data_IF_402987492949
#
_entry.id   IF_402987492949
#
_cell.length_a   1.000
_cell.length_b   1.000
_cell.length_c   1.000
_cell.angle_alpha   90.00
_cell.angle_beta   90.00
_cell.angle_gamma   90.00
#
_symmetry.space_group_name_H-M   'P 1'
#
loop_
_entity.id
_entity.type
_entity.pdbx_description
1 polymer ?
#
# COMPACT_ATOMS: atom_id res chain seq x y z
N UNK A 1 3.11 -6.75 20.33
CA UNK A 1 2.04 -6.54 19.41
C UNK A 1 2.76 -5.41 18.04
N UNK A 2 2.15 -5.50 16.76
CA UNK A 2 3.40 -4.94 15.59
C UNK A 2 2.38 -3.41 15.64
N UNK A 3 3.33 -2.23 15.67
CA UNK A 3 3.01 -1.14 15.19
C UNK A 3 2.29 -1.06 14.15
N UNK A 4 1.19 0.14 13.88
CA UNK A 4 0.28 0.33 12.74
C UNK A 4 1.06 0.98 11.75
N UNK A 5 0.80 1.10 10.35
CA UNK A 5 0.95 2.15 9.66
C UNK A 5 0.23 3.27 9.67
N UNK A 6 0.79 4.52 9.73
CA UNK A 6 -0.42 5.52 9.97
C UNK A 6 0.14 6.91 9.78
N UNK A 7 -0.67 7.74 8.98
CA UNK A 7 -0.32 8.83 8.74
C UNK A 7 0.14 8.67 7.18
N UNK A 8 0.06 9.83 6.66
CA UNK A 8 0.54 10.20 5.29
C UNK A 8 1.83 10.73 5.21
N UNK A 9 2.39 10.81 4.51
CA UNK A 9 3.56 11.42 4.19
C UNK A 9 3.81 11.62 2.59
N UNK A 10 4.06 12.71 2.41
CA UNK A 10 4.67 13.41 0.49
C UNK A 10 6.13 12.79 0.67
N UNK A 11 6.74 11.99 -0.44
CA UNK A 11 8.15 11.64 -0.76
C UNK A 11 8.62 12.34 -1.96
N UNK A 12 9.51 12.59 -2.31
CA UNK A 12 9.76 13.42 -3.55
C UNK A 12 10.12 12.10 -4.08
N UNK A 13 10.32 11.96 -5.41
CA UNK A 13 10.72 10.30 -6.50
C UNK A 13 11.50 11.16 -7.58
N UNK A 14 13.02 10.69 -7.39
CA UNK A 14 13.98 11.11 -8.37
C UNK A 14 13.59 10.50 -9.26
N UNK A 15 14.91 10.86 -10.53
CA UNK A 15 14.68 10.65 -12.22
C UNK A 15 15.37 8.96 -11.87
N UNK A 16 15.83 8.27 -11.41
CA UNK A 16 16.29 7.06 -11.64
C UNK A 16 14.95 6.50 -10.38
N UNK A 17 13.64 6.84 -10.08
CA UNK A 17 12.55 6.15 -9.52
C UNK A 17 13.15 5.96 -7.86
N UNK A 18 13.82 6.49 -7.15
CA UNK A 18 14.19 6.24 -5.91
C UNK A 18 13.42 7.30 -5.10
N UNK A 19 12.94 6.62 -3.86
CA UNK A 19 11.80 7.06 -3.22
C UNK A 19 12.24 6.61 -1.34
N UNK A 20 12.82 7.47 -0.52
CA UNK A 20 12.85 7.71 0.91
C UNK A 20 11.45 6.64 1.27
N UNK A 21 11.34 5.61 1.92
CA UNK A 21 10.12 5.40 3.02
C UNK A 21 10.08 6.18 4.02
N UNK A 22 9.08 6.50 4.85
CA UNK A 22 9.01 7.21 5.96
C UNK A 22 9.55 6.44 6.87
N UNK A 23 10.06 7.28 8.14
CA UNK A 23 10.65 6.79 8.89
C UNK A 23 10.51 5.84 9.80
N UNK A 24 8.86 6.47 10.65
CA UNK A 24 7.82 5.47 10.77
C UNK A 24 7.41 4.21 10.39
N UNK A 25 7.05 4.20 9.28
CA UNK A 25 7.07 2.82 8.18
C UNK A 25 8.10 2.16 7.90
N UNK A 26 9.06 2.49 7.83
CA UNK A 26 10.47 1.53 7.90
C UNK A 26 10.56 0.45 9.46
N UNK A 27 10.07 1.45 10.41
CA UNK A 27 9.89 0.64 11.39
C UNK A 27 8.93 -1.04 11.57
N UNK A 28 8.11 -0.34 11.08
CA UNK A 28 7.22 -1.26 11.03
C UNK A 28 7.64 -2.47 10.17
N UNK A 29 8.15 -2.01 8.74
CA UNK A 29 8.72 -2.93 7.94
C UNK A 29 9.95 -3.85 8.51
N UNK A 30 10.48 -3.39 9.66
CA UNK A 30 12.10 -4.03 9.92
C UNK A 30 11.35 -5.16 11.07
N UNK A 31 10.66 -4.57 11.85
CA UNK A 31 9.58 -5.40 12.65
C UNK A 31 9.27 -6.56 12.09
N UNK A 32 8.11 -6.80 10.72
CA UNK A 32 7.60 -7.87 10.63
C UNK A 32 8.86 -8.31 9.42
N UNK A 33 10.18 -8.29 9.82
CA UNK A 33 11.25 -8.86 8.81
C UNK A 33 12.08 -9.50 9.66
N UNK A 34 12.45 -9.68 10.78
CA UNK A 34 13.54 -9.46 12.05
C UNK A 34 14.25 -10.72 11.31
N UNK A 35 14.06 -11.46 10.30
CA UNK A 35 15.50 -12.64 10.31
C UNK A 35 16.38 -12.24 9.24
N UNK A 36 15.79 -11.23 8.30
CA UNK A 36 16.73 -10.58 7.45
C UNK A 36 17.56 -9.98 7.63
N UNK A 37 19.09 -10.32 7.02
CA UNK A 37 20.08 -8.95 7.40
C UNK A 37 19.70 -7.52 6.38
N UNK A 38 18.68 -7.42 5.38
CA UNK A 38 18.70 -6.35 4.95
C UNK A 38 16.95 -6.64 4.63
N UNK A 39 16.49 -6.15 5.25
CA UNK A 39 14.84 -5.41 5.20
C UNK A 39 14.40 -5.69 3.96
N UNK A 40 13.15 -5.93 3.67
CA UNK A 40 12.56 -5.98 2.89
C UNK A 40 11.10 -4.99 2.67
N UNK A 41 10.07 -5.29 1.39
CA UNK A 41 8.92 -4.83 1.58
C UNK A 41 8.26 -5.98 0.14
N UNK A 42 6.98 -5.53 0.53
CA UNK A 42 6.41 -6.64 -0.53
C UNK A 42 5.28 -5.49 -1.39
N UNK A 43 5.28 -5.03 -2.41
CA UNK A 43 4.18 -3.73 -3.04
C UNK A 43 3.42 -5.25 -3.87
N UNK A 44 1.91 -4.77 -4.23
CA UNK A 44 0.90 -5.05 -4.78
C UNK A 44 0.66 -3.89 -5.93
N UNK A 45 0.75 -4.59 -7.15
CA UNK A 45 0.25 -3.30 -7.69
C UNK A 45 -1.18 -4.17 -9.02
N UNK A 46 -1.42 -5.53 -8.71
CA UNK A 46 -2.60 -5.94 -8.95
C UNK A 46 -4.27 -5.15 -8.80
N UNK A 47 -5.17 -5.63 -8.78
CA UNK A 47 -6.63 -4.85 -9.12
C UNK A 47 -6.57 -3.27 -9.88
N UNK A 48 -6.55 -3.47 -11.03
CA UNK A 48 -6.62 -2.42 -12.28
C UNK A 48 -8.07 -1.70 -11.49
N UNK A 49 -8.50 -1.52 -10.95
CA UNK A 49 -9.90 -0.36 -10.72
C UNK A 49 -9.09 0.42 -9.29
N UNK A 50 -7.72 0.03 -9.07
CA UNK A 50 -6.89 0.60 -8.09
C UNK A 50 -6.22 1.86 -8.33
N UNK A 51 -5.73 2.82 -8.33
CA UNK A 51 -4.58 3.74 -9.05
C UNK A 51 -3.82 3.71 -7.53
N UNK A 52 -3.45 2.70 -6.88
CA UNK A 52 -2.53 2.65 -5.78
C UNK A 52 -1.81 1.20 -5.90
N UNK A 53 -0.53 1.38 -5.42
CA UNK A 53 0.18 0.02 -4.84
C UNK A 53 0.01 -0.19 -3.44
N UNK A 54 -0.26 -0.84 -3.06
CA UNK A 54 -0.54 -1.58 -1.41
C UNK A 54 0.89 -2.16 -1.17
N UNK A 55 1.58 -2.05 -0.21
CA UNK A 55 2.32 -2.35 0.47
C UNK A 55 2.25 -3.08 1.67
N UNK A 56 3.08 -3.96 2.50
CA UNK A 56 3.05 -5.25 3.14
C UNK A 56 4.17 -5.44 3.34
N UNK A 57 4.04 -5.43 5.13
CA UNK A 57 5.11 -6.29 5.71
C UNK A 57 5.70 -7.77 5.18
N UNK A 58 6.72 -8.35 5.55
CA UNK A 58 6.88 -9.84 5.28
C UNK A 58 5.88 -10.81 5.63
N UNK A 59 5.98 -10.17 7.14
CA UNK A 59 4.71 -10.88 8.08
C UNK A 59 3.49 -11.23 7.41
N UNK A 60 2.93 -9.86 7.36
CA UNK A 60 1.44 -9.57 6.83
C UNK A 60 1.69 -10.15 5.31
N UNK A 61 2.29 -10.08 4.67
CA UNK A 61 2.40 -11.55 3.24
C UNK A 61 2.40 -12.72 3.44
N UNK A 62 2.90 -12.93 3.75
CA UNK A 62 2.74 -14.30 4.56
C UNK A 62 1.99 -14.70 5.03
N UNK A 63 0.94 -13.86 5.93
CA UNK A 63 -0.46 -14.20 6.33
C UNK A 63 -1.46 -14.03 5.15
N UNK A 64 -1.15 -13.33 4.53
CA UNK A 64 -2.11 -13.12 3.66
C UNK A 64 -2.27 -14.34 3.01
N UNK A 65 -1.05 -15.00 2.13
CA UNK A 65 -0.90 -16.03 1.25
C UNK A 65 -0.86 -17.24 1.91
N UNK A 66 -1.12 -17.04 3.34
CA UNK A 66 -1.65 -18.41 4.24
C UNK A 66 -3.38 -18.25 4.11
N UNK A 67 -3.99 -17.16 3.90
CA UNK A 67 -5.39 -17.45 3.77
C UNK A 67 -5.58 -17.71 2.14
N UNK A 68 -5.02 -17.68 1.31
CA UNK A 68 -5.38 -18.00 -0.08
C UNK A 68 -4.91 -19.22 -0.26
N UNK A 69 -4.13 -19.38 0.16
CA UNK A 69 -3.76 -21.17 0.00
C UNK A 69 -4.40 -22.21 0.93
N UNK A 70 -5.86 -21.63 1.73
CA UNK A 70 -6.94 -22.38 2.84
C UNK A 70 -8.16 -22.57 1.72
N UNK A 71 -7.66 -21.54 -0.03
CA UNK A 71 -9.24 -21.53 -0.43
C UNK A 71 -8.59 -22.84 -1.24
N UNK A 72 -9.73 -23.43 -1.66
CA UNK A 72 -9.37 -24.79 -2.57
C UNK A 72 -9.17 -24.49 -4.23
N UNK A 73 -8.06 -25.59 -3.85
CA UNK A 73 -7.20 -24.93 -5.83
C UNK A 73 -8.29 -24.98 -6.76
N UNK A 74 -8.11 -24.04 -8.08
CA UNK A 74 -9.39 -24.49 -8.58
C UNK A 74 -10.35 -23.38 -8.66
N UNK A 75 -10.80 -22.86 -7.57
CA UNK A 75 -11.45 -21.92 -7.16
C UNK A 75 -11.66 -20.90 -7.84
N UNK A 76 -12.26 -20.08 -8.37
CA UNK A 76 -12.51 -18.76 -9.08
C UNK A 76 -12.01 -17.49 -8.16
N UNK A 77 -12.20 -17.73 -6.82
CA UNK A 77 -11.85 -16.71 -5.82
C UNK A 77 -10.88 -16.81 -5.41
N UNK A 78 -10.03 -17.92 -5.39
CA UNK A 78 -8.15 -18.20 -5.58
C UNK A 78 -7.61 -17.77 -6.55
N UNK A 79 -8.17 -18.12 -7.53
CA UNK A 79 -7.68 -17.54 -8.91
C UNK A 79 -7.28 -15.70 -8.97
N UNK A 80 -8.60 -15.65 -8.30
CA UNK A 80 -8.82 -13.94 -8.67
C UNK A 80 -7.30 -13.45 -7.34
N UNK A 81 -7.33 -14.26 -5.99
CA UNK A 81 -6.48 -13.64 -5.23
C UNK A 81 -4.94 -13.94 -5.16
N UNK A 82 -5.06 -15.03 -6.12
CA UNK A 82 -3.21 -15.06 -6.68
C UNK A 82 -3.11 -14.15 -7.28
N UNK A 83 -3.93 -13.85 -8.56
CA UNK A 83 -3.29 -13.02 -9.93
C UNK A 83 -3.48 -11.71 -8.98
N UNK A 84 -4.02 -10.88 -8.52
CA UNK A 84 -4.06 -9.36 -7.95
C UNK A 84 -3.01 -9.57 -6.72
N UNK A 85 -3.14 -10.62 -5.68
CA UNK A 85 -2.38 -10.10 -4.72
C UNK A 85 -0.84 -10.85 -5.03
N UNK A 86 -0.64 -12.05 -5.34
CA UNK A 86 0.87 -12.57 -5.66
C UNK A 86 1.43 -12.43 -6.90
N UNK A 87 1.10 -12.58 -7.96
CA UNK A 87 1.48 -12.68 -9.63
C UNK A 87 1.68 -11.28 -9.76
N UNK A 88 0.81 -10.20 -9.30
CA UNK A 88 0.94 -8.90 -9.36
C UNK A 88 1.57 -8.16 -7.95
N UNK A 89 2.52 -8.64 -7.98
CA UNK A 89 3.61 -7.78 -6.68
C UNK A 89 4.69 -8.79 -6.67
N UNK A 90 5.91 -7.98 -5.90
CA UNK A 90 7.14 -7.43 -6.26
C UNK A 90 8.16 -7.15 -4.91
N UNK A 91 8.86 -8.23 -4.09
CA UNK A 91 9.17 -7.65 -3.10
C UNK A 91 10.99 -7.28 -3.52
N UNK A 92 10.78 -5.83 -2.67
CA UNK A 92 12.33 -5.13 -2.46
C UNK A 92 13.04 -5.04 -1.61
N UNK A 93 14.25 -4.63 -1.52
CA UNK A 93 15.16 -4.60 -0.71
C UNK A 93 15.27 -3.42 -0.20
N UNK A 94 14.72 -2.75 0.96
CA UNK A 94 15.07 -1.32 1.45
C UNK A 94 16.90 -1.16 1.64
N UNK A 95 17.13 -0.28 0.96
CA UNK A 95 18.50 0.19 0.96
C UNK A 95 18.92 0.72 2.37
N UNK A 96 20.29 1.27 2.48
CA UNK A 96 20.97 1.43 3.50
C UNK A 96 20.59 2.89 4.09
N UNK A 97 20.19 3.55 2.89
CA UNK A 97 19.83 5.57 2.85
C UNK A 97 18.16 5.25 3.50
N UNK A 98 17.33 4.09 3.67
CA UNK A 98 16.12 3.81 3.72
C UNK A 98 15.53 3.95 2.37
N UNK A 99 15.77 3.53 1.22
CA UNK A 99 14.93 3.62 -0.19
C UNK A 99 14.67 3.02 -0.66
N UNK A 100 13.84 2.57 -1.70
CA UNK A 100 13.70 1.44 -2.45
C UNK A 100 13.60 2.40 -4.05
N UNK A 101 13.98 1.24 -5.21
CA UNK A 101 13.90 2.14 -6.54
C UNK A 101 12.79 1.43 -6.97
N UNK A 102 11.37 2.38 -7.45
CA UNK A 102 10.57 1.92 -7.66
C UNK A 102 10.37 1.10 -9.12
N UNK A 103 9.84 -0.24 -9.29
CA UNK A 103 10.05 -0.65 -10.20
C UNK A 103 9.00 -0.49 -11.17
N UNK A 104 9.02 -0.92 -12.82
CA UNK A 104 8.31 0.20 -13.90
C UNK A 104 6.58 -0.40 -13.81
N UNK A 105 6.82 -2.05 -13.43
CA UNK A 105 5.32 -1.86 -13.01
C UNK A 105 4.68 -1.18 -12.18
N UNK A 106 5.74 -0.86 -10.69
CA UNK A 106 4.65 -0.27 -9.56
C UNK A 106 4.43 1.27 -10.23
N UNK A 107 5.75 2.10 -10.86
CA UNK A 107 5.12 3.15 -11.34
C UNK A 107 4.25 2.80 -13.01
N UNK A 108 4.18 2.49 -13.28
CA UNK A 108 2.89 2.47 -14.63
C UNK A 108 1.61 2.28 -13.70
N UNK A 109 1.81 1.39 -12.03
CA UNK A 109 0.26 1.74 -11.29
C UNK A 109 -0.11 2.20 -11.14
N UNK A 110 0.66 3.67 -10.53
CA UNK A 110 0.51 4.70 -9.90
C UNK A 110 0.43 5.46 -10.80
N UNK A 111 0.78 5.65 -12.54
CA UNK A 111 0.87 6.54 -13.40
C UNK A 111 1.51 7.36 -13.22
N UNK A 112 2.86 7.10 -12.89
CA UNK A 112 4.20 7.86 -12.68
C UNK A 112 5.29 7.33 -13.60
N UNK A 113 5.13 8.60 -14.76
CA UNK A 113 5.71 8.40 -15.96
C UNK A 113 7.29 9.00 -15.74
N UNK A 114 8.35 8.61 -16.73
CA UNK A 114 9.73 9.11 -16.59
C UNK A 114 9.80 10.99 -16.54
N UNK A 115 8.78 11.24 -17.44
CA UNK A 115 8.49 12.43 -17.87
C UNK A 115 8.37 13.40 -16.26
N UNK A 116 7.38 12.74 -15.26
CA UNK A 116 6.95 13.05 -14.35
C UNK A 116 7.88 13.15 -12.94
N UNK A 117 8.99 12.27 -13.04
CA UNK A 117 10.07 12.13 -11.99
C UNK A 117 11.33 12.97 -12.56
N UNK A 118 11.74 13.33 -14.00
CA UNK A 118 12.38 13.64 -14.22
C UNK A 118 11.94 15.22 -13.96
N UNK A 119 10.58 16.02 -13.90
CA UNK A 119 10.26 17.09 -13.29
C UNK A 119 10.07 17.70 -12.11
N UNK A 120 10.63 16.26 -11.09
CA UNK A 120 10.11 16.02 -9.92
C UNK A 120 9.04 15.83 -9.38
N UNK A 121 8.57 14.27 -9.16
CA UNK A 121 7.60 13.53 -8.87
C UNK A 121 7.73 13.87 -7.45
N UNK A 122 6.18 13.32 -7.00
CA UNK A 122 5.96 13.33 -5.66
C UNK A 122 5.23 11.91 -5.53
N UNK A 123 5.48 11.38 -4.10
CA UNK A 123 4.62 10.05 -3.66
C UNK A 123 3.51 10.44 -2.46
N UNK A 124 2.33 9.99 -2.36
CA UNK A 124 1.88 10.11 -1.14
C UNK A 124 2.03 8.18 -0.33
N UNK A 125 2.32 8.31 0.91
CA UNK A 125 2.47 7.28 1.58
C UNK A 125 1.37 7.46 2.65
N UNK A 126 0.63 6.20 2.44
CA UNK A 126 -0.84 6.55 3.10
C UNK A 126 -0.91 5.40 4.45
N UNK A 127 -0.47 5.60 5.15
CA UNK A 127 -1.23 4.03 6.17
C UNK A 127 -2.54 3.77 6.55
N UNK A 128 -2.43 2.26 6.34
CA UNK A 128 -3.87 1.53 6.61
C UNK A 128 -3.92 0.37 8.12
N UNK A 129 -3.05 0.86 8.96
CA UNK A 129 -2.95 -0.28 9.69
C UNK A 129 -2.00 -1.19 9.57
N UNK A 130 -2.55 -2.13 9.05
CA UNK A 130 -1.45 -3.66 8.68
C UNK A 130 -0.42 -3.36 7.19
N UNK A 131 -1.31 -2.28 6.33
CA UNK A 131 -0.26 -1.75 5.19
C UNK A 131 -0.36 -0.79 5.07
N UNK A 132 0.40 -0.49 4.31
CA UNK A 132 -0.02 0.74 3.51
C UNK A 132 -0.04 0.92 2.17
N UNK A 133 -0.25 1.95 1.18
CA UNK A 133 -0.63 2.70 0.23
C UNK A 133 0.28 3.98 -0.90
N UNK A 134 0.95 3.59 -2.08
CA UNK A 134 1.53 4.57 -2.55
C UNK A 134 0.85 4.75 -3.56
N UNK A 135 0.67 6.15 -3.51
CA UNK A 135 -0.05 7.14 -4.73
C UNK A 135 0.85 7.85 -5.24
N UNK A 136 0.77 8.30 -6.82
CA UNK A 136 0.46 9.72 -7.45
C UNK A 136 0.38 10.69 -6.68
N UNK A 137 0.97 11.45 -5.99
CA UNK A 137 0.66 12.96 -4.98
C UNK A 137 -0.66 13.06 -5.84
N UNK A 138 -0.70 13.51 -6.89
CA UNK A 138 -1.58 14.26 -7.96
C UNK A 138 -2.86 13.58 -7.60
N UNK A 139 -2.69 12.20 -8.13
CA UNK A 139 -3.76 11.03 -8.29
C UNK A 139 -4.96 10.97 -7.02
N UNK A 140 -3.68 10.77 -5.77
CA UNK A 140 -3.94 11.06 -4.27
C UNK A 140 -5.14 12.16 -3.67
N UNK A 141 -4.78 13.58 -4.21
CA UNK A 141 -4.95 14.70 -4.05
C UNK A 141 -6.46 14.86 -4.31
N UNK A 142 -6.39 14.80 -5.53
CA UNK A 142 -7.67 14.54 -6.84
C UNK A 142 -8.85 13.57 -6.39
N UNK A 143 -8.52 12.00 -5.94
CA UNK A 143 -10.01 11.52 -5.37
C UNK A 143 -9.86 10.59 -4.24
N UNK A 144 -8.58 10.65 -3.44
CA UNK A 144 -8.82 10.27 -1.84
C UNK A 144 -9.96 11.26 -1.54
N UNK A 145 -9.08 12.76 -1.50
CA UNK A 145 -9.77 13.81 -1.10
C UNK A 145 -11.66 13.66 -1.27
N UNK A 146 -12.10 13.76 -2.25
CA UNK A 146 -12.91 13.66 -2.99
C UNK A 146 -14.07 12.73 -2.34
N UNK A 147 -13.52 11.54 -2.17
CA UNK A 147 -14.04 10.04 -2.32
C UNK A 147 -14.24 10.11 -0.44
N UNK A 148 -13.36 10.35 0.29
CA UNK A 148 -13.18 10.72 1.51
C UNK A 148 -14.76 12.01 1.98
N UNK A 149 -14.31 13.01 1.29
CA UNK A 149 -15.69 14.00 1.17
C UNK A 149 -17.01 13.23 1.48
N UNK A 150 -17.13 12.57 0.35
CA UNK A 150 -18.34 11.82 -0.01
C UNK A 150 -18.67 10.91 0.84
N UNK A 151 -17.44 10.01 1.51
CA UNK A 151 -18.07 8.99 2.50
C UNK A 151 -19.17 10.13 3.63
N UNK A 152 -18.22 10.67 3.94
CA UNK A 152 -18.90 11.75 5.21
C UNK A 152 -20.16 12.50 5.22
N UNK A 153 -19.87 12.77 3.52
CA UNK A 153 -21.70 13.18 3.41
C UNK A 153 -22.56 12.63 3.46
N UNK A 154 -22.31 10.95 3.08
CA UNK A 154 -23.77 9.63 2.89
C UNK A 154 -23.93 9.52 4.98
N UNK A 155 -23.09 9.79 5.68
CA UNK A 155 -23.88 9.87 7.19
C UNK A 155 -23.99 10.86 7.54
N UNK A 156 -25.36 11.02 8.73
CA UNK A 156 -25.99 11.57 9.34
C UNK A 156 -25.25 12.44 9.85
N UNK A 157 -25.37 13.60 10.42
CA UNK A 157 -24.48 14.47 10.56
C UNK A 157 -24.45 14.86 11.85
N UNK A 158 -25.04 14.17 13.00
CA UNK A 158 -24.26 14.03 14.55
C UNK A 158 -24.13 12.80 14.48
N UNK A 159 -23.63 12.04 13.52
CA UNK A 159 -22.81 10.92 14.33
C UNK A 159 -21.33 11.06 14.62
N UNK A 160 -21.33 10.15 15.33
CA UNK A 160 -20.06 10.16 15.46
C UNK A 160 -19.28 8.79 14.90
N UNK A 161 -18.26 8.67 14.05
CA UNK A 161 -17.56 8.09 12.89
C UNK A 161 -17.42 6.57 14.07
N UNK A 162 -17.24 6.57 15.09
CA UNK A 162 -17.03 5.66 16.42
C UNK A 162 -18.33 4.76 16.33
N UNK A 163 -19.23 5.18 15.86
CA UNK A 163 -20.27 4.20 16.18
C UNK A 163 -20.58 3.13 15.02
N UNK A 164 -19.97 2.99 14.02
CA UNK A 164 -19.29 2.57 12.79
C UNK A 164 -19.08 1.39 13.08
N UNK A 165 -18.00 1.27 14.93
CA UNK A 165 -17.82 -0.14 14.98
C UNK A 165 -18.72 -0.84 15.61
N UNK A 166 -20.00 -0.13 16.27
CA UNK A 166 -20.96 -0.77 16.55
C UNK A 166 -21.68 -1.83 15.74
N UNK A 167 -21.88 -1.48 14.91
CA UNK A 167 -22.21 -2.25 13.45
C UNK A 167 -21.90 -3.94 13.63
N UNK A 168 -22.61 -5.02 13.85
CA UNK A 168 -21.90 -6.04 13.91
C UNK A 168 -20.96 -6.88 12.46
N UNK A 169 -19.94 -7.52 12.66
CA UNK A 169 -19.57 -7.34 11.62
C UNK A 169 -20.42 -9.11 10.67
N UNK A 170 -20.55 -8.77 9.07
CA UNK A 170 -20.73 -9.59 8.62
C UNK A 170 -22.45 -9.48 8.24
N UNK A 171 -23.08 -8.61 8.54
CA UNK A 171 -24.53 -7.81 8.21
C UNK A 171 -24.00 -7.39 7.05
#
# INVERSE_FOLDING_TARGET
>A
MSEAFRGEFTQKVDAKARVSIPAAFRRVLEAGDPDSPRKRIVIVYGDERRKFAECYTIAEAVRLEARIRALPLGSQKRRILERNLVTLSVTLEIDDDGRIVLPGKVRDKIALSAEDMAKGAEAVFAGALDTFQIWKSATYDAEILRAAQEDLANLPEDMDILSLLSDEPGV
#
